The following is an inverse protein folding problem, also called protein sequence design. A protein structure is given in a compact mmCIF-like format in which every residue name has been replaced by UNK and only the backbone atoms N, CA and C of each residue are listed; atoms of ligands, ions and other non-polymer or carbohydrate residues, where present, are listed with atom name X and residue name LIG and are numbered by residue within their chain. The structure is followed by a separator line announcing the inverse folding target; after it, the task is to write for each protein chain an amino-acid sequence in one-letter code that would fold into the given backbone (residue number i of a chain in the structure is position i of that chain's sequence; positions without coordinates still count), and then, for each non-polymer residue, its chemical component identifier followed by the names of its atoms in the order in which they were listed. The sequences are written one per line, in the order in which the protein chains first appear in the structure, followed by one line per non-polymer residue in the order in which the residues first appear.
data_IF_856564911364
#
_entry.id   IF_856564911364
#
_cell.length_a   1.000
_cell.length_b   1.000
_cell.length_c   1.000
_cell.angle_alpha   90.00
_cell.angle_beta   90.00
_cell.angle_gamma   90.00
#
_symmetry.space_group_name_H-M   'P 1'
#
loop_
_entity.id
_entity.type
_entity.pdbx_description
1 polymer ?
#
# COMPACT_ATOMS: atom_id res chain seq x y z
N UNK A 1 -16.74 9.95 -7.24
CA UNK A 1 -16.01 11.27 -7.37
C UNK A 1 -14.39 11.18 -7.89
N UNK A 2 -13.95 12.19 -8.25
CA UNK A 2 -12.81 11.60 -8.89
C UNK A 2 -11.81 11.86 -8.07
N UNK A 3 -11.04 11.22 -8.02
CA UNK A 3 -9.44 11.36 -7.40
C UNK A 3 -8.58 12.51 -7.54
N UNK A 4 -7.91 12.93 -7.14
CA UNK A 4 -6.82 14.01 -6.92
C UNK A 4 -6.18 13.38 -7.96
N UNK A 5 -5.64 14.20 -9.01
CA UNK A 5 -4.58 13.70 -9.65
C UNK A 5 -2.88 13.64 -9.47
N UNK A 6 -2.82 13.61 -8.10
CA UNK A 6 -1.36 12.99 -7.90
C UNK A 6 -1.85 12.09 -6.71
N UNK A 7 -3.31 11.41 -6.72
CA UNK A 7 -3.50 10.07 -6.41
C UNK A 7 -2.84 8.75 -7.28
N UNK A 8 -1.83 7.64 -6.65
CA UNK A 8 -1.48 6.74 -7.72
C UNK A 8 -2.30 5.71 -7.71
N UNK A 9 -2.66 5.76 -9.08
CA UNK A 9 -4.24 4.91 -9.68
C UNK A 9 -3.76 3.53 -9.76
N UNK A 10 -2.26 3.26 -9.29
CA UNK A 10 -1.87 1.78 -9.97
C UNK A 10 -2.06 1.46 -8.12
N UNK A 11 -1.88 2.31 -6.98
CA UNK A 11 -2.17 1.85 -5.93
C UNK A 11 -4.00 1.20 -5.58
N UNK A 12 -4.59 2.52 -6.03
CA UNK A 12 -5.92 2.25 -5.96
C UNK A 12 -6.47 0.84 -6.74
N UNK A 13 -6.20 0.62 -7.59
CA UNK A 13 -6.10 -0.22 -8.53
C UNK A 13 -5.99 -1.87 -7.71
N UNK A 14 -4.53 -2.16 -7.44
CA UNK A 14 -4.49 -3.50 -6.49
C UNK A 14 -4.81 -3.72 -5.28
N UNK A 15 -5.13 -2.03 -4.36
CA UNK A 15 -6.38 -2.63 -3.11
C UNK A 15 -7.15 -3.10 -4.02
N UNK A 16 -8.41 -2.48 -4.76
CA UNK A 16 -9.41 -2.76 -5.09
C UNK A 16 -9.41 -4.24 -5.96
N UNK A 17 -8.65 -4.40 -6.71
CA UNK A 17 -8.51 -6.04 -7.42
C UNK A 17 -7.75 -6.84 -6.24
N UNK A 18 -7.32 -6.73 -5.29
CA UNK A 18 -6.56 -7.63 -4.29
C UNK A 18 -5.26 -8.06 -4.70
N UNK A 19 -4.47 -7.18 -5.78
CA UNK A 19 -2.94 -7.59 -6.00
C UNK A 19 -2.15 -7.53 -5.43
N UNK A 20 -0.93 -8.75 -5.67
CA UNK A 20 0.24 -8.29 -4.78
C UNK A 20 0.92 -6.76 -5.69
N UNK A 21 1.88 -5.92 -4.70
CA UNK A 21 2.67 -5.02 -5.60
C UNK A 21 4.43 -6.07 -5.49
N UNK A 22 5.23 -5.63 -6.18
CA UNK A 22 6.46 -5.80 -6.19
C UNK A 22 7.25 -3.81 -6.22
N UNK A 23 7.93 -4.05 -5.52
CA UNK A 23 8.90 -2.55 -5.49
C UNK A 23 10.15 -2.67 -4.50
N UNK A 24 10.83 -1.60 -4.71
CA UNK A 24 12.44 -1.54 -4.07
C UNK A 24 11.97 -0.44 -2.88
N UNK A 25 12.44 -0.64 -1.53
CA UNK A 25 12.03 0.58 -0.49
C UNK A 25 13.99 0.14 -0.52
N UNK A 26 14.48 1.73 0.13
CA UNK A 26 15.48 1.93 1.07
C UNK A 26 16.84 0.74 0.09
N UNK A 27 16.61 0.65 -1.01
CA UNK A 27 17.08 -0.87 -2.00
C UNK A 27 17.12 -1.95 -1.78
N UNK A 28 15.98 -2.38 -1.12
CA UNK A 28 15.78 -3.81 -1.00
C UNK A 28 14.18 -3.92 -1.73
N UNK A 29 14.51 -5.26 -2.55
CA UNK A 29 13.34 -5.70 -3.03
C UNK A 29 12.14 -6.05 -2.00
N UNK A 30 10.63 -5.81 -2.33
CA UNK A 30 9.77 -5.96 -1.33
C UNK A 30 8.87 -6.96 -2.50
N UNK A 31 7.90 -7.82 -1.68
CA UNK A 31 6.57 -8.25 -2.04
C UNK A 31 5.43 -7.51 -1.38
N UNK A 32 4.36 -7.07 -1.31
CA UNK A 32 2.94 -6.99 -0.77
C UNK A 32 2.06 -6.75 -0.77
N UNK A 33 1.13 -6.79 -0.09
CA UNK A 33 -0.32 -6.90 -0.40
C UNK A 33 -0.19 -5.91 0.16
N UNK A 34 -1.20 -5.22 -1.08
CA UNK A 34 -1.49 -3.34 -0.08
C UNK A 34 -3.06 -3.36 0.39
N UNK A 35 -2.95 -3.46 1.53
CA UNK A 35 -3.61 -3.04 2.70
C UNK A 35 -5.07 -1.48 2.43
N UNK A 36 -3.77 -0.37 2.80
CA UNK A 36 -4.82 0.73 2.90
C UNK A 36 -3.83 2.17 1.94
N UNK A 37 -4.17 3.02 1.41
CA UNK A 37 -3.34 3.92 0.72
C UNK A 37 -3.95 5.12 0.61
N UNK A 38 -3.46 6.22 1.38
CA UNK A 38 -3.91 7.73 1.57
C UNK A 38 -2.59 8.55 1.99
N UNK A 39 -3.33 9.50 2.67
CA UNK A 39 -2.42 10.55 3.25
C UNK A 39 -2.55 10.85 4.65
N UNK A 40 -1.82 10.54 5.61
CA UNK A 40 -1.28 11.03 6.77
C UNK A 40 -1.79 12.58 7.33
N UNK A 41 -1.05 12.73 8.50
CA UNK A 41 -1.62 13.79 9.11
C UNK A 41 -0.53 15.09 8.72
N UNK A 42 0.91 14.48 8.23
CA UNK A 42 1.59 15.61 7.41
C UNK A 42 1.49 15.78 6.03
N UNK A 43 0.48 15.53 6.04
CA UNK A 43 0.15 15.35 4.02
C UNK A 43 1.31 14.11 3.48
N UNK A 44 2.16 13.22 4.10
CA UNK A 44 2.84 12.03 3.33
C UNK A 44 1.68 11.26 3.31
N UNK A 45 2.25 11.14 1.85
CA UNK A 45 1.42 9.66 1.06
C UNK A 45 1.88 8.60 1.56
N UNK A 46 1.04 7.33 2.48
CA UNK A 46 1.42 6.80 2.73
C UNK A 46 0.75 5.26 2.29
N UNK A 47 1.14 4.41 2.09
CA UNK A 47 0.74 2.74 1.95
C UNK A 47 0.74 1.93 3.33
N UNK A 48 -0.10 1.35 4.05
CA UNK A 48 -0.25 -0.38 4.52
C UNK A 48 0.03 -1.01 3.78
N UNK A 49 0.39 -1.65 4.02
CA UNK A 49 0.63 -3.20 3.21
C UNK A 49 0.57 -4.71 4.30
N UNK A 50 0.47 -6.13 3.61
CA UNK A 50 0.90 -7.07 5.08
C UNK A 50 2.32 -7.31 3.60
N UNK A 51 3.44 -7.47 4.39
CA UNK A 51 4.18 -7.83 4.04
C UNK A 51 4.83 -9.26 3.99
N UNK A 52 5.28 -10.06 2.44
CA UNK A 52 5.29 -11.05 2.11
C UNK A 52 6.91 -11.59 2.05
N UNK A 53 7.36 -10.48 1.56
CA UNK A 53 8.84 -10.65 0.99
C UNK A 53 9.69 -9.11 1.26
N UNK A 54 10.68 -9.45 1.85
CA UNK A 54 11.62 -8.24 2.45
C UNK A 54 12.04 -7.55 3.09
N UNK A 55 11.14 -7.95 4.64
CA UNK A 55 11.67 -7.42 5.60
C UNK A 55 10.95 -8.38 6.94
N UNK A 56 11.29 -7.71 8.07
CA UNK A 56 11.28 -8.07 8.53
C UNK A 56 9.62 -7.82 9.62
N UNK A 57 9.17 -6.56 9.37
CA UNK A 57 8.01 -6.37 9.79
C UNK A 57 6.89 -7.21 8.72
N UNK A 58 5.99 -7.33 9.67
CA UNK A 58 4.69 -8.15 8.73
C UNK A 58 3.97 -6.98 8.49
N UNK A 59 3.42 -5.93 8.71
CA UNK A 59 2.19 -4.78 8.30
C UNK A 59 3.08 -3.45 8.36
N UNK A 60 3.94 -3.27 7.91
CA UNK A 60 4.81 -1.90 7.56
C UNK A 60 3.99 -0.82 7.12
N UNK A 61 4.29 0.90 7.19
CA UNK A 61 3.80 1.56 6.69
C UNK A 61 5.18 2.43 6.17
N UNK A 62 4.53 2.12 4.47
CA UNK A 62 5.52 2.72 3.67
C UNK A 62 5.36 4.46 2.92
N UNK A 63 6.46 5.25 2.73
CA UNK A 63 6.47 6.21 2.41
C UNK A 63 5.99 6.09 0.76
N UNK A 64 5.36 6.49 -0.21
CA UNK A 64 4.75 5.84 -1.19
C UNK A 64 6.19 6.75 -2.26
N UNK A 65 6.36 7.81 -1.85
CA UNK A 65 7.28 9.09 -2.53
C UNK A 65 8.75 8.30 -2.41
N UNK A 66 8.75 7.28 -1.26
CA UNK A 66 10.36 6.50 -1.41
C UNK A 66 10.37 4.92 -1.93
N UNK A 67 9.37 4.70 -2.42
CA UNK A 67 9.12 3.60 -3.42
C UNK A 67 9.55 3.56 -4.87
N UNK A 68 9.85 2.36 -5.40
CA UNK A 68 10.73 2.72 -6.51
C UNK A 68 10.40 1.75 -7.18
N UNK A 69 10.53 1.53 -8.56
CA UNK A 69 10.12 0.39 -9.67
C UNK A 69 8.78 -0.94 -9.14
N UNK A 70 7.39 0.01 -8.86
CA UNK A 70 6.13 -0.56 -8.01
C UNK A 70 5.81 -0.94 -9.64
N UNK A 71 5.91 -2.31 -9.24
CA UNK A 71 4.38 -3.39 -10.01
C UNK A 71 3.10 -3.85 -9.79
N UNK A 72 2.05 -3.70 -10.28
CA UNK A 72 1.27 -4.71 -9.80
C UNK A 72 1.33 -5.89 -10.44
N UNK A 73 1.06 -7.08 -9.81
CA UNK A 73 1.50 -8.27 -10.06
C UNK A 73 0.28 -8.59 -10.45
N UNK A 74 0.16 -10.08 -11.15
CA UNK A 74 -0.86 -11.11 -11.25
C UNK A 74 -1.30 -11.50 -10.27
N UNK A 75 -0.66 -11.87 -9.28
CA UNK A 75 -0.99 -12.78 -8.35
C UNK A 75 -2.05 -12.05 -7.32
N UNK A 76 -3.00 -12.37 -6.98
CA UNK A 76 -3.80 -11.90 -6.12
C UNK A 76 -4.04 -12.77 -4.73
N UNK A 77 -4.35 -12.14 -3.49
CA UNK A 77 -4.70 -12.33 -2.12
C UNK A 77 -5.91 -12.30 -1.56
N UNK A 78 -6.33 -13.11 -0.81
CA UNK A 78 -7.80 -13.16 -0.25
C UNK A 78 -8.16 -12.08 1.34
N UNK A 79 -7.16 -12.55 1.79
CA UNK A 79 -7.72 -12.06 3.07
C UNK A 79 -6.53 -11.10 3.55
N UNK A 80 -7.03 -9.70 4.10
CA UNK A 80 -5.91 -8.83 4.88
C UNK A 80 -5.19 -9.23 5.47
N UNK A 81 -4.07 -8.66 5.62
CA UNK A 81 -2.93 -9.54 6.98
C UNK A 81 -3.82 -9.77 8.55
N UNK A 82 -2.93 -10.12 9.56
CA UNK A 82 -3.65 -10.92 10.39
C UNK A 82 -3.89 -9.52 11.55
N UNK A 83 -3.18 -8.48 11.48
CA UNK A 83 -3.41 -6.94 11.95
C UNK A 83 -3.85 -5.61 11.34
N UNK A 84 -4.67 -6.73 10.40
CA UNK A 84 -5.56 -5.50 9.46
C UNK A 84 -6.64 -4.46 10.11
N UNK A 85 -6.91 -3.21 10.09
CA UNK A 85 -7.53 -2.53 11.16
C UNK A 85 -8.44 -1.55 9.83
N UNK A 86 -9.50 -1.62 9.47
CA UNK A 86 -10.55 -0.74 8.87
C UNK A 86 -9.80 0.56 9.14
N UNK A 87 -10.06 1.65 8.41
CA UNK A 87 -9.60 2.52 8.98
C UNK A 87 -7.76 3.06 9.20
N UNK A 88 -7.46 2.77 9.28
CA UNK A 88 -6.13 2.69 9.43
C UNK A 88 -6.24 4.15 9.94
N UNK A 89 -6.15 4.47 11.54
CA UNK A 89 -5.03 5.44 12.01
C UNK A 89 -4.07 6.19 11.48
N UNK A 90 -2.98 5.97 10.76
CA UNK A 90 -2.44 6.69 10.29
C UNK A 90 -2.52 7.33 9.18
N UNK A 91 -3.58 7.05 8.94
CA UNK A 91 -4.33 7.90 7.85
C UNK A 91 -5.23 8.82 7.73
N UNK A 92 -5.19 9.93 7.48
CA UNK A 92 -6.16 11.57 7.92
C UNK A 92 -6.56 11.19 6.52
N UNK A 93 -6.78 11.34 5.16
CA UNK A 93 -7.71 11.06 4.23
C UNK A 93 -7.10 9.32 3.56
N UNK A 94 -8.07 8.16 3.20
CA UNK A 94 -7.99 7.31 2.82
C UNK A 94 -8.47 7.17 1.43
N UNK A 95 -7.53 7.10 0.53
CA UNK A 95 -8.18 7.09 -0.73
C UNK A 95 -8.70 5.41 -1.48
N UNK A 96 -8.01 4.25 -0.96
CA UNK A 96 -8.14 3.00 -0.96
C UNK A 96 -8.39 2.29 0.21
N UNK A 97 -8.70 1.33 0.59
CA UNK A 97 -8.66 0.30 1.39
C UNK A 97 -9.87 -0.97 1.27
N UNK A 98 -8.34 -2.09 1.82
CA UNK A 98 -9.85 -3.86 1.81
C UNK A 98 -11.38 -3.41 2.73
#
# INVERSE_FOLDING_TARGET
MALPSAVNQLLVESIETRRRLSFSYHGKRRIAEPQCYGIGARGTELLRVHQTQGGAQPEPLFDVSKMRDLVMLDQHFVEPGPNYKKNDSAMRTIFAQL
#
